data_IF_607358911283
#
_entry.id   IF_607358911283
#
_cell.length_a   1.000
_cell.length_b   1.000
_cell.length_c   1.000
_cell.angle_alpha   90.00
_cell.angle_beta   90.00
_cell.angle_gamma   90.00
#
_symmetry.space_group_name_H-M   'P 1'
#
loop_
_entity.id
_entity.type
_entity.pdbx_description
1 polymer ?
#
# COMPACT_ATOMS: atom_id res chain seq x y z
N UNK A 1 14.44 -39.08 30.87
CA UNK A 1 14.98 -37.52 30.34
C UNK A 1 14.12 -38.17 29.03
N UNK A 2 12.98 -37.65 28.44
CA UNK A 2 12.81 -37.24 27.27
C UNK A 2 13.15 -36.31 26.54
N UNK A 3 13.62 -35.84 25.52
CA UNK A 3 13.77 -35.01 24.64
C UNK A 3 12.45 -34.90 24.14
N UNK A 4 11.74 -33.57 24.25
CA UNK A 4 11.31 -32.52 23.14
C UNK A 4 11.48 -32.57 22.11
N UNK A 5 11.22 -32.80 20.58
CA UNK A 5 11.37 -32.84 19.28
C UNK A 5 10.61 -31.35 19.01
N UNK A 6 11.11 -30.13 18.87
CA UNK A 6 10.99 -28.83 18.58
C UNK A 6 10.48 -29.40 17.19
N UNK A 7 8.75 -29.17 16.56
CA UNK A 7 8.82 -29.33 15.53
C UNK A 7 8.90 -27.86 14.40
N UNK A 8 10.03 -27.94 14.06
CA UNK A 8 10.48 -26.77 12.47
C UNK A 8 9.79 -26.09 11.77
N UNK A 9 8.31 -26.58 12.20
CA UNK A 9 7.82 -26.65 10.32
C UNK A 9 7.43 -24.74 10.37
N UNK A 10 7.47 -24.39 9.30
CA UNK A 10 7.37 -23.21 8.96
C UNK A 10 6.06 -22.66 9.01
N UNK A 11 5.46 -23.34 9.01
CA UNK A 11 3.60 -23.26 8.60
C UNK A 11 3.06 -22.81 10.04
N UNK A 12 3.37 -22.87 11.29
CA UNK A 12 2.89 -22.18 12.47
C UNK A 12 3.16 -20.69 12.70
N UNK A 13 3.70 -19.61 12.01
CA UNK A 13 3.31 -18.77 12.52
C UNK A 13 2.24 -17.89 12.11
N UNK A 14 0.97 -18.13 11.94
CA UNK A 14 -0.04 -17.62 11.39
C UNK A 14 -0.07 -16.51 12.85
N UNK A 15 -0.30 -15.46 12.62
CA UNK A 15 -0.30 -14.31 13.84
C UNK A 15 -2.15 -14.41 13.67
N UNK A 16 -2.65 -14.72 14.45
CA UNK A 16 -4.37 -15.42 14.65
C UNK A 16 -4.76 -13.14 15.33
N UNK A 17 -4.93 -12.65 14.13
CA UNK A 17 -5.53 -11.22 14.91
C UNK A 17 -6.63 -12.12 14.44
N UNK A 18 -7.81 -11.37 15.07
CA UNK A 18 -9.27 -11.77 14.95
C UNK A 18 -9.67 -11.00 14.16
N UNK A 19 -10.70 -11.42 12.86
CA UNK A 19 -11.31 -10.99 11.83
C UNK A 19 -11.94 -9.57 11.87
N UNK A 20 -12.04 -8.99 13.36
CA UNK A 20 -12.91 -7.96 13.52
C UNK A 20 -11.59 -6.45 13.25
N UNK A 21 -10.32 -7.26 13.60
CA UNK A 21 -9.54 -6.15 13.87
C UNK A 21 -8.71 -5.83 12.15
N UNK A 22 -8.70 -6.71 11.44
CA UNK A 22 -8.61 -6.81 9.93
C UNK A 22 -9.20 -5.25 9.28
N UNK A 23 -10.60 -5.42 9.46
CA UNK A 23 -11.31 -5.13 9.26
C UNK A 23 -11.51 -3.85 9.29
N UNK A 24 -11.52 -3.60 10.57
CA UNK A 24 -11.41 -1.78 11.48
C UNK A 24 -10.03 -1.35 11.07
N UNK A 25 -8.67 -1.88 10.52
CA UNK A 25 -7.33 -1.19 10.28
C UNK A 25 -7.46 -0.94 8.96
N UNK A 26 -8.34 -1.41 7.75
CA UNK A 26 -8.54 -1.34 6.50
C UNK A 26 -8.62 0.78 6.18
N UNK A 27 -9.43 0.92 6.76
CA UNK A 27 -10.40 1.83 6.88
C UNK A 27 -10.20 3.54 7.25
N UNK A 28 -8.45 3.13 7.96
CA UNK A 28 -8.11 4.28 8.65
C UNK A 28 -7.52 5.58 7.98
N UNK A 29 -8.37 6.57 8.17
CA UNK A 29 -7.62 8.16 7.28
C UNK A 29 -6.97 8.59 8.32
N UNK A 30 -6.13 9.44 7.78
CA UNK A 30 -5.92 10.64 8.72
C UNK A 30 -6.68 11.43 9.70
N UNK A 31 -8.05 11.29 9.30
CA UNK A 31 -9.00 12.16 10.39
C UNK A 31 -9.79 11.47 10.72
N UNK A 32 -9.62 10.21 10.88
CA UNK A 32 -10.17 9.11 11.85
C UNK A 32 -10.16 9.36 13.37
N UNK A 33 -11.83 9.83 13.33
CA UNK A 33 -12.28 10.04 14.45
C UNK A 33 -11.99 11.33 15.16
N UNK A 34 -11.51 12.06 14.55
CA UNK A 34 -11.46 13.81 14.30
C UNK A 34 -12.98 14.38 13.78
N UNK A 35 -13.43 15.25 14.37
CA UNK A 35 -14.76 16.08 13.98
C UNK A 35 -14.54 16.80 12.93
N UNK A 36 -15.35 17.26 12.23
CA UNK A 36 -15.20 18.01 10.65
C UNK A 36 -14.69 19.53 11.56
N UNK A 37 -15.38 19.69 12.28
CA UNK A 37 -14.91 21.28 12.85
C UNK A 37 -13.91 21.46 13.47
N UNK A 38 -13.15 20.00 13.75
CA UNK A 38 -12.09 19.88 14.62
C UNK A 38 -10.95 20.00 13.44
N UNK A 39 -11.28 19.35 12.16
CA UNK A 39 -10.24 19.13 10.96
C UNK A 39 -10.45 21.29 10.16
N UNK A 40 -11.25 21.44 10.05
CA UNK A 40 -11.17 22.99 9.95
C UNK A 40 -10.07 23.86 11.03
N UNK A 41 -10.07 23.43 12.11
CA UNK A 41 -9.17 24.12 12.87
C UNK A 41 -8.13 23.91 12.89
N UNK A 42 -7.41 22.55 12.68
CA UNK A 42 -6.10 22.29 12.09
C UNK A 42 -5.34 22.28 10.76
N UNK A 43 -6.34 22.76 10.15
CA UNK A 43 -6.06 23.12 8.95
C UNK A 43 -5.69 24.52 8.44
N UNK A 44 -5.84 25.59 9.97
CA UNK A 44 -4.84 26.57 10.36
C UNK A 44 -3.42 26.25 11.03
N UNK A 45 -3.37 25.43 12.07
CA UNK A 45 -2.19 24.69 13.10
C UNK A 45 -1.54 24.18 11.86
N UNK A 46 -1.64 22.91 10.86
CA UNK A 46 -0.75 22.49 10.21
C UNK A 46 -0.34 23.08 9.00
N UNK A 47 -0.69 24.05 8.46
CA UNK A 47 -0.19 25.16 7.36
C UNK A 47 -0.95 24.35 6.34
N UNK A 48 -1.78 23.72 6.06
CA UNK A 48 -2.21 22.83 5.48
C UNK A 48 -2.57 23.38 3.93
N UNK A 49 -1.81 23.33 2.73
CA UNK A 49 -2.11 23.56 1.62
C UNK A 49 -2.91 22.35 0.33
N UNK A 50 -4.17 23.23 -0.20
CA UNK A 50 -4.28 21.93 -1.21
C UNK A 50 -4.33 22.38 -2.68
N UNK A 51 -3.61 22.08 -3.47
CA UNK A 51 -3.56 22.14 -5.09
C UNK A 51 -4.09 20.82 -5.81
N UNK A 52 -4.44 21.12 -6.92
CA UNK A 52 -4.82 20.35 -7.85
C UNK A 52 -3.96 20.33 -9.27
N UNK A 53 -3.58 18.78 -9.47
CA UNK A 53 -2.68 18.26 -10.33
C UNK A 53 -3.42 17.48 -11.46
N UNK A 54 -3.19 18.40 -12.73
CA UNK A 54 -3.28 17.34 -13.79
C UNK A 54 -3.03 16.13 -14.47
N UNK A 55 -3.70 15.05 -15.26
CA UNK A 55 -2.62 13.69 -15.29
C UNK A 55 -1.68 14.18 -16.21
N UNK A 56 -0.72 13.03 -15.27
CA UNK A 56 0.51 13.44 -15.97
C UNK A 56 1.98 14.62 -14.91
N UNK A 57 1.47 15.24 -14.06
CA UNK A 57 1.63 16.23 -13.28
C UNK A 57 2.66 15.73 -12.41
N UNK A 58 3.91 15.90 -12.37
CA UNK A 58 4.99 15.81 -11.12
C UNK A 58 4.21 16.79 -9.24
N UNK A 59 3.59 15.69 -8.67
CA UNK A 59 3.23 16.52 -7.36
C UNK A 59 4.13 16.79 -6.73
N UNK A 60 5.21 15.40 -6.20
CA UNK A 60 6.11 15.67 -5.54
C UNK A 60 7.29 15.35 -6.11
N UNK A 61 8.70 16.16 -5.68
CA UNK A 61 10.06 14.84 -6.13
C UNK A 61 10.49 14.76 -4.29
N UNK A 62 11.17 13.48 -4.22
CA UNK A 62 11.65 13.26 -2.50
C UNK A 62 13.26 13.76 -2.43
N UNK A 63 13.35 14.73 -1.64
CA UNK A 63 14.68 15.21 -1.35
C UNK A 63 14.93 14.87 0.15
N UNK A 64 16.45 15.48 0.22
CA UNK A 64 16.64 15.21 1.72
C UNK A 64 16.01 16.49 2.23
N UNK A 65 15.73 17.78 1.66
CA UNK A 65 15.28 18.57 2.58
C UNK A 65 13.58 18.98 2.22
N UNK A 66 13.29 17.59 1.77
CA UNK A 66 11.67 16.99 1.77
C UNK A 66 11.07 17.95 3.31
N UNK A 67 9.84 18.26 3.70
CA UNK A 67 9.00 18.80 4.67
C UNK A 67 7.62 18.99 4.54
N UNK A 68 7.24 17.87 3.76
CA UNK A 68 5.73 18.23 3.68
C UNK A 68 4.97 16.68 3.27
N UNK A 69 4.26 16.30 3.82
CA UNK A 69 3.76 14.97 3.80
C UNK A 69 2.37 15.51 2.92
N UNK A 70 1.59 14.74 1.80
CA UNK A 70 0.67 14.71 1.09
C UNK A 70 -0.48 13.51 1.00
N UNK A 71 -1.62 14.10 0.96
CA UNK A 71 -2.67 12.87 1.08
C UNK A 71 -3.58 13.44 -0.07
N UNK A 72 -3.62 12.37 -0.63
CA UNK A 72 -4.80 12.55 -1.71
C UNK A 72 -6.06 12.09 -1.52
N UNK A 73 -6.94 13.57 -1.58
CA UNK A 73 -8.04 13.73 -1.41
C UNK A 73 -8.91 13.58 -2.41
N UNK A 74 -8.63 13.64 -3.67
CA UNK A 74 -9.15 12.95 -5.47
C UNK A 74 -8.28 12.74 -6.08
N UNK A 75 -9.21 11.77 -6.88
CA UNK A 75 -7.89 11.51 -8.17
C UNK A 75 -7.10 10.29 -7.50
N UNK A 76 -5.88 9.81 -8.23
CA UNK A 76 -4.93 8.66 -8.36
C UNK A 76 -3.40 9.55 -8.87
N UNK A 77 -2.80 9.12 -8.08
CA UNK A 77 -1.14 9.23 -8.54
C UNK A 77 -0.66 7.95 -8.62
N UNK A 78 0.84 7.57 -9.00
CA UNK A 78 1.89 6.78 -8.66
C UNK A 78 3.12 7.11 -7.94
N UNK A 79 3.47 6.82 -7.26
CA UNK A 79 4.79 6.74 -6.83
C UNK A 79 6.13 5.89 -7.51
N UNK A 80 7.10 6.63 -8.03
CA UNK A 80 8.19 6.37 -9.15
C UNK A 80 9.33 6.15 -8.50
N UNK A 81 10.55 5.37 -9.05
CA UNK A 81 11.56 5.41 -8.90
C UNK A 81 12.50 5.06 -9.36
N UNK A 82 13.48 6.60 -10.41
CA UNK A 82 13.93 6.22 -11.51
C UNK A 82 15.57 6.10 -11.12
N UNK A 83 16.00 4.99 -12.27
CA UNK A 83 17.59 4.57 -11.70
C UNK A 83 18.81 5.46 -12.90
N UNK A 84 19.92 5.57 -12.12
CA UNK A 84 20.60 6.24 -13.24
C UNK A 84 20.66 5.96 -14.83
N UNK A 85 20.08 5.28 -15.41
CA UNK A 85 20.29 4.60 -16.51
C UNK A 85 18.70 5.93 -17.38
N UNK A 86 17.37 5.82 -16.42
CA UNK A 86 16.40 6.92 -16.09
C UNK A 86 15.30 5.61 -16.46
N UNK A 87 15.11 4.21 -16.22
CA UNK A 87 14.72 3.65 -16.25
C UNK A 87 13.43 4.00 -15.05
N UNK A 88 12.12 4.04 -15.27
CA UNK A 88 10.92 4.25 -14.10
C UNK A 88 10.36 3.10 -13.34
N UNK A 89 10.04 3.20 -12.46
CA UNK A 89 9.62 1.84 -12.03
C UNK A 89 8.91 1.87 -10.92
N UNK A 90 7.18 1.52 -11.07
CA UNK A 90 6.17 1.88 -9.99
C UNK A 90 6.62 1.08 -9.12
N UNK A 91 6.78 1.92 -7.87
CA UNK A 91 7.03 1.62 -6.31
C UNK A 91 5.62 1.49 -5.84
N UNK A 92 4.46 2.66 -5.77
CA UNK A 92 3.58 2.32 -5.19
C UNK A 92 2.15 3.22 -6.16
N UNK A 93 1.07 2.80 -5.48
CA UNK A 93 -0.33 3.16 -6.11
C UNK A 93 -1.20 4.05 -4.97
N UNK A 94 -0.80 5.27 -5.05
CA UNK A 94 -1.69 6.17 -4.37
C UNK A 94 -2.97 6.47 -4.81
N UNK A 95 -4.10 6.07 -4.10
CA UNK A 95 -5.78 5.96 -4.55
C UNK A 95 -6.21 7.19 -3.41
N UNK A 96 -7.32 7.52 -3.60
CA UNK A 96 -7.82 8.40 -2.46
C UNK A 96 -7.54 7.92 -0.87
N UNK A 97 -7.38 8.80 -0.18
CA UNK A 97 -7.09 9.06 1.53
C UNK A 97 -5.25 8.12 1.45
N UNK A 98 -4.71 7.83 0.57
CA UNK A 98 -3.32 7.51 0.78
C UNK A 98 -2.54 8.99 0.93
N UNK A 99 -1.29 8.21 1.66
CA UNK A 99 -0.30 9.51 2.23
C UNK A 99 0.77 9.25 1.77
N UNK A 100 1.44 10.10 1.37
CA UNK A 100 2.97 9.88 1.24
C UNK A 100 3.59 11.13 0.86
N UNK A 101 5.46 11.34 0.61
CA UNK A 101 6.19 12.05 1.20
C UNK A 101 6.95 11.82 2.35
N UNK A 102 6.27 10.53 3.16
CA UNK A 102 7.31 10.40 4.12
C UNK A 102 8.60 10.56 4.28
N UNK A 103 9.58 11.63 4.98
CA UNK A 103 10.59 11.40 5.15
C UNK A 103 12.14 10.44 5.45
N UNK A 104 11.11 8.85 5.75
CA UNK A 104 12.22 8.19 5.97
C UNK A 104 12.35 7.59 4.14
N UNK A 105 11.57 8.05 3.32
CA UNK A 105 12.26 7.39 2.52
C UNK A 105 13.32 9.04 1.55
N UNK A 106 14.09 8.59 2.29
CA UNK A 106 15.07 9.42 1.45
C UNK A 106 15.87 8.71 -0.09
N UNK A 107 16.47 9.53 -1.04
CA UNK A 107 16.40 8.85 -2.12
C UNK A 107 18.24 8.27 -1.43
N UNK A 108 18.52 7.83 -2.12
CA UNK A 108 20.15 7.36 -2.32
C UNK A 108 20.36 8.32 -3.31
N UNK A 109 21.98 8.17 -3.24
CA UNK A 109 22.24 9.45 -4.31
C UNK A 109 22.33 8.66 -5.99
N UNK A 110 22.13 6.95 -6.10
CA UNK A 110 21.51 6.71 -7.49
C UNK A 110 20.39 6.42 -7.69
N UNK A 111 19.10 7.12 -6.72
CA UNK A 111 18.20 6.76 -6.84
C UNK A 111 16.83 7.69 -7.13
N UNK A 112 15.87 8.40 -7.96
CA UNK A 112 15.18 9.14 -7.57
C UNK A 112 13.85 8.96 -7.73
N UNK A 113 12.69 9.19 -6.60
CA UNK A 113 11.73 9.37 -6.03
C UNK A 113 10.81 10.12 -6.51
N UNK A 114 10.08 10.15 -7.11
CA UNK A 114 8.61 11.03 -7.69
C UNK A 114 7.59 10.36 -7.72
N UNK A 115 6.59 11.38 -7.29
CA UNK A 115 4.59 11.04 -7.60
C UNK A 115 4.24 11.74 -8.73
N UNK A 116 3.74 10.99 -9.64
CA UNK A 116 3.01 11.86 -10.61
C UNK A 116 1.53 11.36 -10.62
N UNK A 117 0.77 12.31 -10.53
CA UNK A 117 -0.61 12.39 -10.90
C UNK A 117 -1.11 11.34 -12.63
N UNK A 118 -2.03 10.56 -12.15
CA UNK A 118 -2.45 9.50 -12.82
C UNK A 118 -3.88 9.76 -13.68
N UNK A 119 -4.83 10.71 -12.99
CA UNK A 119 -5.93 11.02 -13.45
C UNK A 119 -5.96 12.71 -12.58
N UNK A 120 -6.86 13.88 -12.93
CA UNK A 120 -6.69 14.87 -12.20
C UNK A 120 -7.45 14.14 -10.82
N UNK A 121 -6.08 15.05 -10.21
CA UNK A 121 -6.04 14.83 -8.71
C UNK A 121 -5.32 15.67 -7.68
N UNK A 122 -6.33 15.93 -6.91
CA UNK A 122 -6.67 16.77 -5.66
C UNK A 122 -5.49 16.15 -4.49
N UNK A 123 -4.33 16.75 -4.00
CA UNK A 123 -3.76 16.76 -2.87
C UNK A 123 -4.06 17.69 -2.03
N UNK A 124 -3.69 17.40 -0.32
CA UNK A 124 -3.78 18.38 0.74
C UNK A 124 -2.30 18.13 1.13
N UNK A 125 -1.45 19.18 1.27
CA UNK A 125 -0.35 18.82 1.85
C UNK A 125 -0.41 19.69 3.32
N UNK A 126 0.62 18.78 3.84
CA UNK A 126 0.64 19.45 5.76
C UNK A 126 2.41 19.23 5.88
N UNK A 127 2.43 20.46 6.65
CA UNK A 127 4.55 20.71 6.87
C UNK A 127 4.50 19.67 7.99
N UNK A 128 5.54 18.53 7.77
CA UNK A 128 6.24 17.70 8.74
C UNK A 128 6.49 18.31 10.08
N UNK A 129 7.24 19.52 10.05
CA UNK A 129 7.42 20.10 11.05
C UNK A 129 6.38 20.40 12.29
N UNK A 130 5.36 20.70 11.90
CA UNK A 130 3.90 20.95 12.62
C UNK A 130 3.29 19.65 12.71
N UNK A 131 3.43 18.49 12.08
CA UNK A 131 2.98 17.30 12.73
C UNK A 131 3.91 16.95 13.75
N UNK A 132 5.42 17.07 13.55
CA UNK A 132 5.90 16.55 15.10
C UNK A 132 6.43 17.11 15.98
N UNK A 133 6.09 18.78 16.14
CA UNK A 133 6.13 19.38 17.00
C UNK A 133 4.95 19.41 17.54
N UNK A 134 4.82 19.58 19.07
CA UNK A 134 3.50 19.61 20.01
C UNK A 134 3.20 20.84 19.70
N UNK A 135 1.89 20.86 19.30
CA UNK A 135 1.15 22.12 19.59
C UNK A 135 1.36 23.08 20.79
N UNK A 136 1.16 24.27 21.39
CA UNK A 136 1.63 24.86 22.59
C UNK A 136 0.04 24.66 23.48
N UNK A 137 -1.12 24.30 22.74
CA UNK A 137 -2.07 23.73 23.05
C UNK A 137 -2.46 22.20 23.65
N UNK A 138 -1.45 21.92 22.97
CA UNK A 138 -2.06 19.89 23.81
C UNK A 138 -3.07 19.55 23.37
N UNK A 139 -3.55 20.14 22.10
CA UNK A 139 -4.90 19.58 21.68
C UNK A 139 -5.35 18.08 21.50
N UNK A 140 -6.16 16.90 21.92
CA UNK A 140 -6.20 15.89 21.73
C UNK A 140 -6.42 15.57 20.09
N UNK A 141 -6.66 16.79 19.51
CA UNK A 141 -6.92 16.30 17.72
C UNK A 141 -5.23 16.02 17.24
N UNK A 142 -4.61 16.60 17.49
CA UNK A 142 -3.35 16.65 17.11
C UNK A 142 -2.64 15.36 17.53
N UNK A 143 -2.85 14.70 18.56
CA UNK A 143 -2.55 13.46 19.45
C UNK A 143 -2.92 12.30 18.32
N UNK A 144 -4.55 12.22 18.13
CA UNK A 144 -5.40 11.42 17.42
C UNK A 144 -4.48 11.33 16.09
N UNK A 145 -4.22 12.34 15.25
CA UNK A 145 -4.00 12.58 13.79
C UNK A 145 -2.51 12.18 13.65
N UNK A 146 -1.80 12.13 14.90
CA UNK A 146 -0.13 11.56 15.09
C UNK A 146 -0.85 9.67 14.81
N UNK A 147 -1.52 9.50 16.01
CA UNK A 147 -1.53 8.37 16.30
C UNK A 147 -2.75 7.76 14.84
N UNK A 148 -3.11 8.29 13.88
CA UNK A 148 -3.93 7.89 12.58
C UNK A 148 -2.68 7.44 11.70
N UNK A 149 -1.78 8.73 11.53
CA UNK A 149 -0.70 8.44 10.54
C UNK A 149 0.18 7.43 11.16
N UNK A 150 0.87 7.08 12.39
CA UNK A 150 1.63 6.16 12.89
C UNK A 150 0.97 4.43 12.79
N UNK A 151 -0.36 4.74 12.58
CA UNK A 151 -1.40 3.12 12.05
C UNK A 151 -0.99 3.02 10.99
N UNK A 152 -1.36 4.11 9.78
CA UNK A 152 -1.57 3.91 8.24
C UNK A 152 -0.08 3.94 7.64
N UNK A 153 1.28 4.72 8.63
CA UNK A 153 2.43 3.96 8.20
C UNK A 153 2.41 2.57 8.44
N UNK A 154 2.34 1.95 9.92
CA UNK A 154 1.91 0.45 10.27
C UNK A 154 1.47 -0.65 9.07
N UNK A 155 0.22 0.00 8.45
CA UNK A 155 -0.10 -1.16 7.78
C UNK A 155 0.04 -1.09 6.03
N UNK A 156 0.72 0.11 6.55
CA UNK A 156 1.84 0.29 4.75
C UNK A 156 3.03 -0.72 4.92
N UNK A 157 3.86 -0.54 5.70
CA UNK A 157 4.81 -1.45 6.18
C UNK A 157 4.42 -2.74 6.18
N UNK A 158 3.31 -3.39 6.78
CA UNK A 158 2.27 -4.81 6.97
C UNK A 158 2.27 -4.64 5.29
N UNK A 159 1.74 -4.16 4.52
CA UNK A 159 1.32 -4.75 3.06
C UNK A 159 2.62 -4.80 2.34
N UNK A 160 3.83 -3.77 2.62
CA UNK A 160 4.81 -4.45 1.98
C UNK A 160 6.07 -5.69 2.50
N UNK A 161 5.24 -5.51 3.53
CA UNK A 161 5.94 -6.97 4.14
C UNK A 161 5.52 -8.43 3.37
N UNK A 162 4.19 -8.24 3.31
CA UNK A 162 3.22 -9.06 2.74
C UNK A 162 4.09 -8.85 1.29
N UNK A 163 4.48 -8.22 0.39
CA UNK A 163 4.75 -8.13 -0.87
C UNK A 163 5.86 -8.80 -1.15
N UNK A 164 7.26 -8.23 -0.21
CA UNK A 164 8.49 -9.03 -0.08
C UNK A 164 7.97 -10.37 0.05
N UNK A 165 7.41 -10.92 1.09
CA UNK A 165 6.98 -12.36 1.04
C UNK A 165 6.42 -13.45 -0.49
N UNK A 166 5.63 -12.53 -1.11
CA UNK A 166 5.22 -12.99 -2.11
C UNK A 166 6.07 -13.09 -3.03
N UNK A 167 6.89 -11.87 -3.16
CA UNK A 167 8.29 -12.15 -4.50
C UNK A 167 9.06 -13.09 -4.08
N UNK A 168 9.22 -13.44 -2.63
CA UNK A 168 10.27 -14.22 -2.34
C UNK A 168 10.25 -15.41 -2.67
N UNK A 169 8.89 -15.77 -3.02
CA UNK A 169 8.02 -17.47 -3.05
C UNK A 169 9.32 -18.00 -4.09
N UNK A 170 9.71 -19.19 -4.54
CA UNK A 170 10.61 -19.71 -5.58
C UNK A 170 10.39 -19.56 -6.90
N UNK A 171 8.47 -19.86 -7.12
CA UNK A 171 8.36 -19.81 -8.11
C UNK A 171 7.35 -19.28 -9.15
N UNK A 172 6.70 -18.93 -10.35
CA UNK A 172 5.65 -18.16 -10.42
C UNK A 172 4.74 -18.32 -10.05
N UNK A 173 4.17 -20.29 -10.36
CA UNK A 173 2.78 -20.57 -9.30
C UNK A 173 3.34 -20.50 -7.80
N UNK A 174 3.93 -20.49 -6.93
CA UNK A 174 3.92 -20.30 -5.80
C UNK A 174 3.49 -18.73 -5.30
N UNK A 175 4.13 -17.76 -6.24
CA UNK A 175 3.93 -16.07 -6.36
C UNK A 175 2.79 -15.95 -6.30
N UNK A 176 1.87 -16.68 -7.44
CA UNK A 176 0.42 -16.61 -7.95
C UNK A 176 -0.65 -17.08 -6.86
N UNK A 177 -0.48 -18.21 -6.19
CA UNK A 177 -1.36 -18.51 -5.59
C UNK A 177 -1.07 -17.34 -3.98
N UNK A 178 -0.49 -17.57 -3.80
CA UNK A 178 0.12 -16.49 -2.51
C UNK A 178 -0.75 -15.18 -2.58
N UNK A 179 -0.71 -14.48 -4.09
CA UNK A 179 -1.57 -13.23 -3.94
C UNK A 179 -3.13 -13.86 -4.16
N UNK A 180 -3.69 -14.85 -4.76
CA UNK A 180 -4.71 -15.15 -5.22
C UNK A 180 -5.36 -15.84 -3.47
N UNK A 181 -4.89 -16.64 -2.64
CA UNK A 181 -5.43 -16.51 -1.50
C UNK A 181 -5.01 -15.03 -0.51
N UNK A 182 -4.14 -14.32 -0.14
CA UNK A 182 -4.01 -13.23 -0.10
C UNK A 182 -5.28 -12.09 -0.33
N UNK A 183 -5.27 -12.35 -1.61
CA UNK A 183 -7.05 -11.30 -2.23
C UNK A 183 -8.33 -12.31 -1.27
N UNK A 184 -8.10 -13.39 -1.65
CA UNK A 184 -9.56 -14.13 -1.01
C UNK A 184 -9.86 -14.33 0.32
N UNK A 185 -8.73 -14.15 1.02
CA UNK A 185 -8.63 -13.45 2.55
C UNK A 185 -9.39 -12.19 2.94
N UNK A 186 -8.78 -11.16 1.77
CA UNK A 186 -9.09 -9.92 2.23
C UNK A 186 -10.54 -9.50 1.47
N UNK A 187 -10.93 -10.21 0.55
CA UNK A 187 -12.15 -10.74 0.25
C UNK A 187 -13.27 -10.96 1.00
N UNK A 188 -12.50 -12.14 1.96
CA UNK A 188 -13.29 -13.21 2.50
C UNK A 188 -14.29 -14.09 1.71
N UNK A 189 -13.89 -14.36 0.37
CA UNK A 189 -14.68 -15.08 -0.32
C UNK A 189 -13.47 -15.91 -0.72
N UNK A 190 -13.56 -16.97 -1.66
CA UNK A 190 -13.05 -17.93 -2.50
C UNK A 190 -13.17 -16.83 -4.02
N UNK A 191 -14.62 -16.67 -4.27
CA UNK A 191 -15.07 -15.74 -5.79
C UNK A 191 -14.65 -14.26 -5.39
N UNK A 192 -13.76 -13.96 -6.63
CA UNK A 192 -13.32 -12.33 -6.74
C UNK A 192 -13.06 -12.13 -8.03
N UNK A 193 -13.20 -10.68 -8.21
CA UNK A 193 -12.40 -10.21 -9.40
C UNK A 193 -11.33 -9.37 -9.12
N UNK A 194 -9.87 -10.26 -9.92
CA UNK A 194 -8.71 -9.29 -10.10
C UNK A 194 -9.11 -7.77 -10.09
N UNK A 195 -8.48 -7.03 -9.30
CA UNK A 195 -8.32 -5.71 -9.40
C UNK A 195 -7.76 -4.48 -10.49
N UNK A 196 -6.49 -5.76 -11.02
CA UNK A 196 -5.89 -5.07 -12.27
C UNK A 196 -5.73 -6.22 -13.06
N UNK A 197 -5.05 -5.79 -14.42
CA UNK A 197 -5.50 -6.93 -15.57
C UNK A 197 -4.16 -7.65 -15.17
N UNK A 198 -4.15 -8.98 -15.86
CA UNK A 198 -2.94 -9.94 -16.33
C UNK A 198 -1.59 -9.71 -16.17
N UNK A 199 -1.83 -8.67 -17.37
CA UNK A 199 -0.67 -7.82 -17.33
C UNK A 199 0.56 -7.33 -16.04
N UNK A 200 -0.52 -6.33 -15.20
CA UNK A 200 0.02 -5.56 -14.58
C UNK A 200 -0.01 -6.58 -13.32
N UNK A 201 -0.29 -7.31 -13.13
CA UNK A 201 -0.76 -9.01 -12.02
C UNK A 201 1.25 -9.17 -12.36
N UNK A 202 1.50 -9.72 -13.63
CA UNK A 202 2.62 -10.34 -14.21
C UNK A 202 3.31 -9.37 -13.20
N UNK A 203 3.76 -7.56 -13.81
CA UNK A 203 4.38 -6.81 -13.00
C UNK A 203 4.82 -6.47 -11.68
N UNK A 204 3.35 -6.68 -10.71
CA UNK A 204 3.29 -6.87 -9.53
C UNK A 204 4.08 -7.91 -8.52
N UNK A 205 4.12 -9.18 -9.50
CA UNK A 205 4.35 -10.47 -9.33
C UNK A 205 5.94 -10.59 -9.53
N UNK A 206 6.45 -9.90 -10.19
CA UNK A 206 7.63 -9.92 -10.98
C UNK A 206 7.88 -11.23 -11.73
N UNK A 207 7.22 -11.67 -12.48
CA UNK A 207 7.05 -12.63 -13.40
C UNK A 207 6.90 -12.49 -15.28
N UNK A 208 7.55 -13.06 -15.82
CA UNK A 208 6.80 -13.32 -16.82
C UNK A 208 5.19 -13.45 -17.21
N UNK A 209 4.53 -12.40 -18.12
CA UNK A 209 3.39 -12.59 -18.49
C UNK A 209 3.12 -14.07 -18.66
N UNK A 210 3.90 -14.37 -19.92
CA UNK A 210 3.23 -15.72 -20.39
C UNK A 210 3.76 -16.92 -20.07
N UNK A 211 4.27 -16.87 -18.79
CA UNK A 211 4.75 -17.91 -17.45
C UNK A 211 3.42 -17.86 -16.43
N UNK A 212 2.96 -16.91 -16.33
CA UNK A 212 1.79 -16.62 -15.56
C UNK A 212 0.74 -17.01 -15.71
N UNK A 213 0.13 -16.63 -17.71
CA UNK A 213 -0.79 -17.46 -17.65
C UNK A 213 -0.70 -18.86 -17.88
N UNK A 214 0.89 -19.72 -18.36
CA UNK A 214 0.40 -20.79 -18.54
C UNK A 214 0.18 -21.82 -17.11
N UNK A 215 0.85 -20.68 -15.85
CA UNK A 215 0.92 -21.70 -14.63
C UNK A 215 -1.12 -21.36 -14.38
N UNK A 216 -1.64 -20.26 -14.82
CA UNK A 216 -3.58 -20.16 -14.66
C UNK A 216 -3.87 -21.04 -15.15
N UNK A 217 -3.56 -21.53 -16.72
CA UNK A 217 -4.26 -22.56 -16.97
C UNK A 217 -4.26 -24.06 -16.56
N UNK A 218 -2.74 -24.04 -16.20
CA UNK A 218 -2.16 -25.69 -15.32
C UNK A 218 -3.26 -25.58 -14.23
N UNK A 219 -3.26 -24.28 -13.42
CA UNK A 219 -4.10 -24.48 -11.85
C UNK A 219 -5.77 -24.74 -12.68
N UNK A 220 -5.95 -23.90 -13.70
CA UNK A 220 -7.61 -24.10 -14.24
C UNK A 220 -7.56 -26.26 -14.30
N UNK A 221 -7.01 -26.40 -14.83
CA UNK A 221 -6.78 -28.03 -15.60
C UNK A 221 -6.48 -29.16 -14.37
N UNK A 222 -5.99 -28.94 -12.99
CA UNK A 222 -6.16 -29.23 -12.17
C UNK A 222 -7.23 -28.74 -11.22
N UNK A 223 -8.10 -28.25 -11.50
CA UNK A 223 -9.10 -27.78 -10.89
C UNK A 223 -9.07 -27.10 -9.43
N UNK A 224 -7.81 -26.68 -9.71
CA UNK A 224 -7.33 -25.38 -8.22
C UNK A 224 -8.37 -23.98 -7.75
N UNK A 225 -8.71 -23.35 -9.30
CA UNK A 225 -9.06 -22.61 -9.66
C UNK A 225 -10.31 -22.56 -11.28
N UNK A 226 -10.97 -21.80 -10.99
CA UNK A 226 -11.85 -21.43 -12.56
C UNK A 226 -11.62 -19.99 -12.61
N UNK A 227 -11.67 -19.83 -13.98
CA UNK A 227 -11.37 -18.29 -14.42
C UNK A 227 -12.80 -17.80 -15.52
N UNK A 228 -13.15 -16.15 -15.48
CA UNK A 228 -13.46 -16.23 -16.46
C UNK A 228 -13.24 -14.58 -16.76
N UNK A 229 -12.61 -14.51 -17.69
CA UNK A 229 -11.87 -13.01 -17.89
C UNK A 229 -11.05 -13.04 -16.53
N UNK A 230 -11.40 -11.36 -15.60
CA UNK A 230 -10.62 -11.38 -14.45
C UNK A 230 -11.16 -11.75 -13.61
N UNK A 231 -12.75 -12.55 -13.49
CA UNK A 231 -13.19 -13.09 -12.38
C UNK A 231 -12.55 -14.35 -11.72
N UNK A 232 -12.13 -15.06 -10.78
CA UNK A 232 -11.61 -16.04 -10.25
C UNK A 232 -11.92 -16.67 -8.73
N UNK A 233 -12.56 -17.77 -9.11
CA UNK A 233 -13.01 -18.82 -8.64
C UNK A 233 -11.83 -19.73 -7.39
N UNK A 234 -10.99 -19.54 -6.25
CA UNK A 234 -10.18 -20.85 -5.95
C UNK A 234 -11.43 -21.90 -5.61
N UNK A 235 -11.05 -23.03 -5.65
CA UNK A 235 -11.54 -24.30 -5.42
C UNK A 235 -11.42 -25.30 -4.50
N UNK A 236 -9.92 -24.99 -4.07
CA UNK A 236 -8.72 -25.43 -3.30
C UNK A 236 -8.30 -24.46 -2.72
#
# INVERSE_FOLDING_TARGET
>A
MQKSQIDDSPEKICYNLEKGDRIAMEHITLFTNILPEEQERMRVCFKVREKVFQNGETIMEYSSSMKKIGLIQEGRAVLYCCDEDGNEYVIDELNKDSVFGEPFLLPSDSQHYYVCATTVTKVMFIDYEHVIKRCENACHHHSQMVSNLLQMTALRSRQQTDRIYMLSRSSTRKKLMAYLHSLAAEKNTGKFKLPMSYTALAQYLSVDRSAMMREIKNLSDEGVLKRDGRNVELLK
#
